data_IF_363227628912
#
_entry.id   IF_363227628912
#
_cell.length_a   1.000
_cell.length_b   1.000
_cell.length_c   1.000
_cell.angle_alpha   90.00
_cell.angle_beta   90.00
_cell.angle_gamma   90.00
#
_symmetry.space_group_name_H-M   'P 1'
#
loop_
_entity.id
_entity.type
_entity.pdbx_description
1 polymer ?
#
# COMPACT_ATOMS: atom_id res chain seq x y z
N UNK A 1 6.19 -34.35 -13.26
CA UNK A 1 6.05 -32.92 -14.19
C UNK A 1 5.10 -32.07 -13.58
N UNK A 2 5.16 -30.96 -12.90
CA UNK A 2 4.03 -30.15 -12.62
C UNK A 2 4.16 -29.10 -13.57
N UNK A 3 3.00 -29.27 -14.30
CA UNK A 3 2.63 -28.11 -15.87
C UNK A 3 2.97 -26.92 -14.91
N UNK A 4 3.78 -25.85 -15.21
CA UNK A 4 3.80 -24.47 -14.88
C UNK A 4 2.42 -23.88 -15.47
N UNK A 5 1.30 -23.35 -14.60
CA UNK A 5 0.43 -22.62 -15.15
C UNK A 5 1.17 -21.51 -15.77
N UNK A 6 0.98 -21.07 -16.93
CA UNK A 6 1.43 -19.84 -17.44
C UNK A 6 0.32 -18.96 -16.78
N UNK A 7 0.87 -17.69 -16.80
CA UNK A 7 -0.01 -16.58 -16.15
C UNK A 7 -0.91 -16.33 -17.16
N UNK A 8 -2.41 -16.48 -16.79
CA UNK A 8 -3.42 -16.13 -17.75
C UNK A 8 -3.40 -14.49 -18.25
N UNK A 9 -3.27 -14.01 -19.94
CA UNK A 9 -3.52 -12.63 -19.93
C UNK A 9 -4.32 -12.05 -19.37
N UNK A 10 -3.70 -11.31 -18.28
CA UNK A 10 -4.89 -10.44 -17.71
C UNK A 10 -5.08 -10.49 -16.60
N UNK A 11 -4.33 -11.43 -15.48
CA UNK A 11 -3.60 -11.42 -14.27
C UNK A 11 -2.85 -11.02 -14.18
N UNK A 12 -3.44 -9.58 -13.12
CA UNK A 12 -2.97 -8.23 -12.70
C UNK A 12 -1.29 -9.12 -12.29
N UNK A 13 -0.38 -8.92 -12.82
CA UNK A 13 0.86 -9.54 -12.68
C UNK A 13 1.45 -8.54 -10.68
N UNK A 14 1.64 -9.67 -9.64
CA UNK A 14 1.78 -8.96 -8.21
C UNK A 14 3.08 -8.59 -8.48
N UNK A 15 2.92 -7.10 -7.47
CA UNK A 15 4.45 -6.42 -7.66
C UNK A 15 4.76 -6.96 -6.58
N UNK A 16 6.30 -6.94 -5.88
CA UNK A 16 6.97 -6.86 -4.89
C UNK A 16 6.56 -5.86 -3.80
N UNK A 17 6.54 -4.59 -4.06
CA UNK A 17 6.18 -3.83 -3.21
C UNK A 17 6.66 -3.61 -1.83
N UNK A 18 7.95 -4.20 -1.76
CA UNK A 18 9.21 -3.92 -1.02
C UNK A 18 9.28 -2.57 -0.77
N UNK A 19 9.22 -1.52 0.38
CA UNK A 19 9.55 -0.24 0.79
C UNK A 19 10.75 -0.14 1.01
N UNK A 20 10.72 1.40 0.95
CA UNK A 20 12.30 2.24 1.74
C UNK A 20 11.86 3.29 1.75
N UNK A 21 11.54 4.48 2.66
CA UNK A 21 11.93 5.82 2.65
C UNK A 21 10.50 6.60 1.71
N UNK A 22 9.36 5.57 1.87
CA UNK A 22 8.08 5.94 1.12
C UNK A 22 8.39 5.44 -0.16
N UNK A 23 9.84 5.21 -1.01
CA UNK A 23 9.49 4.63 -2.16
C UNK A 23 9.10 2.80 -2.30
N UNK A 24 8.33 2.48 -3.47
CA UNK A 24 7.96 1.43 -3.36
C UNK A 24 8.47 0.70 -4.52
N UNK A 25 8.86 -0.87 -4.56
CA UNK A 25 9.33 -1.59 -5.35
C UNK A 25 8.73 -1.84 -6.29
N UNK A 26 8.78 -1.69 -7.54
CA UNK A 26 7.57 -1.72 -8.83
C UNK A 26 7.93 -2.82 -9.92
N UNK A 27 9.25 -3.92 -9.46
CA UNK A 27 9.49 -5.48 -9.91
C UNK A 27 8.22 -6.05 -9.45
N UNK A 28 8.25 -7.05 -10.43
CA UNK A 28 7.19 -8.41 -9.79
C UNK A 28 7.63 -8.88 -8.46
N UNK A 29 6.65 -9.59 -7.76
CA UNK A 29 6.62 -10.37 -7.25
C UNK A 29 7.43 -11.68 -7.02
N UNK A 30 8.44 -11.85 -5.79
CA UNK A 30 9.96 -13.11 -6.05
C UNK A 30 10.83 -12.72 -6.74
N UNK A 31 10.73 -11.42 -7.31
CA UNK A 31 12.14 -10.95 -8.27
C UNK A 31 13.70 -11.04 -7.97
N UNK A 32 14.48 -11.18 -8.87
CA UNK A 32 15.66 -11.81 -8.00
C UNK A 32 16.68 -10.13 -7.76
N UNK A 33 17.60 -10.04 -7.10
CA UNK A 33 18.54 -9.22 -7.36
C UNK A 33 17.80 -7.95 -6.66
N UNK A 34 18.35 -6.79 -6.35
CA UNK A 34 18.11 -5.39 -5.57
C UNK A 34 16.57 -5.13 -5.58
N UNK A 35 15.73 -4.49 -4.86
CA UNK A 35 14.72 -3.76 -5.10
C UNK A 35 14.97 -2.36 -5.83
N UNK A 36 13.91 -2.24 -6.56
CA UNK A 36 13.60 -1.05 -6.92
C UNK A 36 12.54 -0.46 -7.55
N UNK A 37 12.67 1.04 -7.64
CA UNK A 37 11.24 1.71 -8.50
C UNK A 37 11.61 1.62 -9.85
N UNK A 38 10.74 1.29 -10.90
CA UNK A 38 10.86 1.89 -12.19
C UNK A 38 11.20 3.19 -12.41
N UNK A 39 12.27 3.57 -13.44
CA UNK A 39 12.44 5.02 -13.20
C UNK A 39 13.22 6.09 -12.31
N UNK A 40 13.02 5.05 -11.16
CA UNK A 40 13.95 5.69 -10.06
C UNK A 40 15.59 5.23 -9.41
N UNK A 41 16.44 6.17 -8.99
CA UNK A 41 17.84 5.78 -8.91
C UNK A 41 17.94 4.76 -7.84
N UNK A 42 16.90 4.72 -6.34
CA UNK A 42 17.54 3.82 -5.57
C UNK A 42 17.42 2.66 -5.82
N UNK A 43 18.20 1.85 -5.10
CA UNK A 43 18.65 0.50 -5.09
C UNK A 43 18.67 -0.09 -3.68
N UNK A 44 17.95 -1.16 -3.29
CA UNK A 44 17.85 -1.85 -1.84
C UNK A 44 17.87 -3.10 -1.85
N UNK A 45 18.50 -3.54 -0.81
CA UNK A 45 18.19 -4.97 -0.51
C UNK A 45 17.11 -5.14 0.46
N UNK A 46 16.51 -6.40 0.80
CA UNK A 46 16.06 -6.60 2.36
C UNK A 46 16.36 -6.29 3.27
N UNK A 47 17.71 -6.15 3.74
CA UNK A 47 18.26 -5.51 5.12
C UNK A 47 17.70 -4.18 5.05
N UNK A 48 17.80 -3.41 3.71
CA UNK A 48 17.83 -2.19 3.50
C UNK A 48 16.32 -1.68 3.35
N UNK A 49 15.50 -2.75 3.41
CA UNK A 49 13.54 -2.44 3.53
C UNK A 49 13.08 -1.57 4.55
N UNK A 50 11.94 -1.14 4.94
CA UNK A 50 10.97 -0.83 5.69
C UNK A 50 10.61 -1.61 6.18
N UNK A 51 10.34 -2.25 7.76
CA UNK A 51 9.71 -3.05 8.23
C UNK A 51 8.11 -3.08 7.87
N UNK A 52 7.64 -4.56 7.72
CA UNK A 52 6.27 -4.36 7.11
C UNK A 52 5.56 -3.61 8.10
N UNK A 53 5.57 -3.54 9.70
CA UNK A 53 4.86 -2.15 10.53
C UNK A 53 5.17 -0.86 10.16
N UNK A 54 4.04 -0.27 10.32
CA UNK A 54 4.40 0.86 9.77
C UNK A 54 4.16 2.04 11.26
N UNK A 55 5.18 2.53 11.47
CA UNK A 55 5.84 3.77 12.61
C UNK A 55 4.69 4.61 12.65
N UNK A 56 3.79 4.82 12.44
CA UNK A 56 2.72 5.60 12.78
C UNK A 56 1.70 4.90 13.22
N UNK A 57 1.68 4.16 13.98
CA UNK A 57 0.63 3.36 14.97
C UNK A 57 0.80 3.89 16.20
N UNK A 58 -0.69 4.54 16.97
CA UNK A 58 -0.81 4.95 18.04
C UNK A 58 -0.35 6.68 17.86
N UNK A 59 -0.59 6.85 16.85
CA UNK A 59 -0.13 8.39 16.28
C UNK A 59 -1.96 8.65 16.10
N UNK A 60 -2.17 10.33 16.40
CA UNK A 60 -3.59 10.66 16.13
C UNK A 60 -3.84 11.28 14.92
N UNK A 61 -4.95 10.53 14.13
CA UNK A 61 -5.85 11.28 13.20
C UNK A 61 -6.70 11.46 12.94
N UNK A 62 -7.19 12.42 12.11
CA UNK A 62 -8.48 12.48 11.82
C UNK A 62 -9.26 11.40 10.37
N UNK A 63 -10.59 11.18 10.70
CA UNK A 63 -11.09 10.39 10.03
C UNK A 63 -10.78 11.10 8.49
N UNK A 64 -10.64 10.51 7.48
CA UNK A 64 -10.78 10.77 5.91
C UNK A 64 -12.22 11.26 5.61
N UNK A 65 -12.54 12.08 4.79
CA UNK A 65 -13.50 11.78 3.93
C UNK A 65 -14.25 11.47 3.24
N UNK A 66 -15.38 11.09 3.46
CA UNK A 66 -16.42 9.97 2.71
C UNK A 66 -16.79 10.30 1.39
N UNK A 67 -16.51 9.68 0.18
CA UNK A 67 -17.27 9.50 -0.70
C UNK A 67 -18.58 9.09 -0.59
N UNK A 68 -19.34 9.29 -1.90
CA UNK A 68 -20.79 8.91 -1.50
C UNK A 68 -21.35 7.73 -1.34
N UNK A 69 -19.92 6.38 -1.83
CA UNK A 69 -20.63 5.01 -1.26
C UNK A 69 -20.10 4.61 -0.31
N UNK A 70 -19.70 5.98 0.66
CA UNK A 70 -19.09 5.73 2.35
C UNK A 70 -17.30 5.63 2.58
N UNK A 71 -16.65 4.93 1.32
CA UNK A 71 -15.59 5.02 1.15
C UNK A 71 -14.98 6.04 1.79
N UNK A 72 -13.69 5.90 2.95
CA UNK A 72 -13.33 4.55 3.11
C UNK A 72 -14.14 4.51 4.89
N UNK A 73 -15.00 4.23 5.14
CA UNK A 73 -15.67 3.98 6.21
C UNK A 73 -15.44 4.58 7.12
N UNK A 74 -15.45 5.72 7.42
CA UNK A 74 -14.53 6.27 8.93
C UNK A 74 -13.15 6.06 9.09
N UNK A 75 -12.27 5.16 8.46
CA UNK A 75 -10.58 4.96 8.73
C UNK A 75 -9.97 6.37 8.03
N UNK A 76 -8.60 6.76 8.62
CA UNK A 76 -7.75 7.86 8.29
C UNK A 76 -6.93 7.45 6.98
N UNK A 77 -6.16 8.15 6.82
CA UNK A 77 -5.77 8.80 6.04
C UNK A 77 -4.13 8.33 6.61
N UNK A 78 -3.27 7.33 6.94
CA UNK A 78 -1.86 7.15 7.33
C UNK A 78 -1.11 8.40 6.26
N UNK A 79 -0.54 9.36 7.53
CA UNK A 79 0.27 10.19 7.04
C UNK A 79 1.94 9.65 6.55
N UNK A 80 2.42 8.59 6.89
CA UNK A 80 3.41 7.97 6.57
C UNK A 80 3.55 6.81 5.31
N UNK A 81 2.52 5.79 5.65
CA UNK A 81 2.12 4.71 4.59
C UNK A 81 1.56 5.00 3.53
N UNK A 82 0.02 5.98 3.78
CA UNK A 82 -0.87 6.49 2.59
C UNK A 82 -1.64 5.27 3.06
N UNK A 83 -1.99 4.48 3.98
CA UNK A 83 -2.73 3.12 4.16
C UNK A 83 -4.14 4.31 4.41
N UNK A 84 -5.35 3.39 4.00
CA UNK A 84 -6.63 3.59 5.13
C UNK A 84 -6.79 2.98 6.40
N UNK A 85 -6.53 3.50 7.44
CA UNK A 85 -6.31 2.60 8.54
C UNK A 85 -7.64 2.88 9.60
N UNK A 86 -8.21 1.75 10.41
CA UNK A 86 -8.96 2.45 11.26
C UNK A 86 -8.15 2.68 12.17
N UNK A 87 -9.10 3.51 13.65
CA UNK A 87 -8.70 4.27 14.43
C UNK A 87 -9.60 3.44 15.25
N UNK A 88 -8.84 3.75 16.75
CA UNK A 88 -9.28 3.72 18.04
C UNK A 88 -10.22 4.40 18.49
N UNK A 89 -10.87 4.05 19.95
CA UNK A 89 -12.04 4.91 20.69
C UNK A 89 -11.20 6.04 21.15
N UNK A 90 -9.90 6.45 20.88
CA UNK A 90 -9.09 7.75 21.27
C UNK A 90 -8.54 8.15 20.14
N UNK A 91 -9.07 8.21 18.77
CA UNK A 91 -8.51 8.60 17.49
C UNK A 91 -7.43 8.46 17.16
N UNK A 92 -6.68 7.32 17.68
CA UNK A 92 -4.81 7.13 17.29
C UNK A 92 -4.91 6.17 16.34
N UNK A 93 -4.46 6.00 15.24
CA UNK A 93 -3.91 4.71 14.41
C UNK A 93 -3.88 3.84 14.97
N UNK A 94 -4.61 2.77 14.47
CA UNK A 94 -4.71 1.29 15.28
C UNK A 94 -3.18 0.79 14.33
N UNK A 95 -2.71 -0.36 14.93
CA UNK A 95 -1.32 -1.08 14.74
C UNK A 95 -1.61 -1.58 12.92
N UNK A 96 -0.82 -1.10 12.34
CA UNK A 96 -0.98 -1.82 10.65
C UNK A 96 0.67 -1.56 10.19
N UNK A 97 -0.17 -2.79 9.44
CA UNK A 97 1.34 -3.16 8.31
C UNK A 97 1.82 -1.66 7.32
N UNK A 98 2.82 -1.17 6.96
CA UNK A 98 2.83 -0.06 5.56
C UNK A 98 2.19 -0.66 4.36
N UNK A 99 1.30 0.19 3.72
CA UNK A 99 0.61 -0.10 2.80
C UNK A 99 1.21 -0.68 1.58
N UNK A 100 1.27 -1.42 0.92
CA UNK A 100 1.43 -2.40 0.26
C UNK A 100 0.75 -3.41 -1.26
N UNK A 101 -0.13 -2.42 -1.68
CA UNK A 101 -1.50 -2.57 -2.31
C UNK A 101 -2.94 -2.36 -1.67
N UNK A 102 -3.76 -2.30 -2.56
CA UNK A 102 -4.67 -3.27 -2.23
C UNK A 102 -5.04 -4.07 -2.65
N UNK A 103 -6.21 -4.64 -1.63
CA UNK A 103 -6.74 -6.30 -1.54
C UNK A 103 -7.30 -6.38 -3.03
N UNK A 104 -8.09 -5.62 -3.35
CA UNK A 104 -9.02 -5.86 -4.92
C UNK A 104 -8.60 -5.36 -6.15
N UNK A 105 -9.10 -5.54 -7.19
CA UNK A 105 -8.78 -3.88 -7.98
C UNK A 105 -10.15 -3.26 -7.98
N UNK A 106 -11.26 -3.74 -7.09
CA UNK A 106 -12.42 -2.62 -6.70
C UNK A 106 -12.31 -1.72 -5.80
N UNK A 107 -11.19 -2.27 -4.75
CA UNK A 107 -10.84 -0.94 -3.76
C UNK A 107 -9.50 -0.38 -4.26
N UNK A 108 -8.65 -0.74 -5.19
CA UNK A 108 -7.82 0.50 -5.76
C UNK A 108 -8.48 1.04 -6.70
N UNK A 109 -9.56 1.05 -6.82
CA UNK A 109 -10.63 1.80 -8.10
C UNK A 109 -11.04 2.96 -7.18
N UNK A 110 -11.72 2.50 -5.89
CA UNK A 110 -12.37 3.62 -4.89
C UNK A 110 -11.09 4.31 -4.20
N UNK A 111 -10.13 4.10 -4.30
CA UNK A 111 -8.94 4.59 -3.27
C UNK A 111 -8.49 5.75 -4.29
N UNK A 112 -7.97 5.21 -5.33
CA UNK A 112 -7.91 6.04 -6.96
C UNK A 112 -9.22 7.36 -6.73
N UNK A 113 -10.41 6.84 -6.91
CA UNK A 113 -11.03 7.57 -6.78
C UNK A 113 -11.33 8.96 -5.51
N UNK A 114 -10.81 8.16 -4.22
CA UNK A 114 -10.67 8.67 -3.17
C UNK A 114 -10.01 10.18 -3.46
N UNK A 115 -8.32 9.61 -3.69
CA UNK A 115 -7.58 10.67 -3.51
C UNK A 115 -7.35 11.47 -5.05
N UNK A 116 -8.42 11.17 -6.21
CA UNK A 116 -8.81 12.28 -6.81
C UNK A 116 -9.81 13.21 -6.47
N UNK A 117 -10.83 12.93 -5.64
CA UNK A 117 -11.85 14.15 -5.46
C UNK A 117 -11.18 14.96 -3.78
N UNK A 118 -10.29 14.17 -3.11
CA UNK A 118 -10.01 14.78 -2.22
C UNK A 118 -8.36 15.61 -1.88
N UNK A 119 -7.89 15.09 -2.94
CA UNK A 119 -6.25 15.80 -3.54
C UNK A 119 -5.25 15.33 -2.55
N UNK A 120 -4.52 14.50 -3.11
CA UNK A 120 -3.18 14.02 -3.18
C UNK A 120 -2.05 13.81 -4.25
#
# INVERSE_FOLDING_TARGET
MTRTLAALPGAARRLCLSRRNGEICTREDGHRGLHHRTGGRLLWSDLQADPPECVAGGTPAEPAPTLGDGFPGGRALCPICWAFVNRDDGGLLEPHDSWRGDDSRAEADRRREWFNAYGW
#
